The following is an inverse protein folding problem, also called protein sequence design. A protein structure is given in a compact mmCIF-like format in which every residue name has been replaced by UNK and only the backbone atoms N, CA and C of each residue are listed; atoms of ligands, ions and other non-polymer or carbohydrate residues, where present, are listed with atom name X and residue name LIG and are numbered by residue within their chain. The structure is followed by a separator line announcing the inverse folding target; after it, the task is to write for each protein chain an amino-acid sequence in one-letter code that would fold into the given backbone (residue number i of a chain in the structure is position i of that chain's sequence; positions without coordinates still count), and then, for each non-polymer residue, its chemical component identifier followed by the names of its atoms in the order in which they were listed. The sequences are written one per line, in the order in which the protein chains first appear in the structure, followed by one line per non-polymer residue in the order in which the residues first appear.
data_IF_623293658875
#
_entry.id   IF_623293658875
#
_cell.length_a   1.000
_cell.length_b   1.000
_cell.length_c   1.000
_cell.angle_alpha   90.00
_cell.angle_beta   90.00
_cell.angle_gamma   90.00
#
_symmetry.space_group_name_H-M   'P 1'
#
loop_
_entity.id
_entity.type
_entity.pdbx_description
1 polymer ?
#
# COMPACT_ATOMS: atom_id res chain seq x y z
N UNK A 1 -0.26 -14.69 35.88
CA UNK A 1 -0.02 -13.84 34.05
C UNK A 1 1.30 -13.66 34.05
N UNK A 2 1.55 -14.39 32.54
CA UNK A 2 2.87 -14.28 32.12
C UNK A 2 3.28 -12.79 32.12
N UNK A 3 4.46 -12.50 32.55
CA UNK A 3 4.79 -11.05 32.58
C UNK A 3 5.13 -10.79 31.16
N UNK A 4 4.53 -9.48 30.27
CA UNK A 4 4.79 -9.34 28.69
C UNK A 4 6.25 -9.54 28.54
N UNK A 5 7.08 -9.71 27.50
CA UNK A 5 7.97 -9.81 27.04
C UNK A 5 8.51 -8.42 26.79
N UNK A 6 9.56 -7.80 26.93
CA UNK A 6 10.06 -6.85 26.50
C UNK A 6 10.41 -6.67 24.78
N UNK A 7 10.46 -5.57 23.95
CA UNK A 7 10.76 -5.64 22.66
C UNK A 7 12.27 -6.39 22.25
N UNK A 8 13.62 -6.12 23.06
CA UNK A 8 14.76 -6.67 23.05
C UNK A 8 14.45 -8.25 23.32
N UNK A 9 13.45 -8.96 24.33
CA UNK A 9 13.25 -10.09 24.59
C UNK A 9 12.47 -10.85 23.23
N UNK A 10 11.71 -10.01 22.48
CA UNK A 10 10.76 -10.26 21.50
C UNK A 10 11.81 -9.97 20.11
N UNK A 11 12.63 -9.55 20.18
CA UNK A 11 13.87 -9.66 19.01
C UNK A 11 14.63 -10.49 18.91
N UNK A 12 15.14 -10.93 20.29
CA UNK A 12 16.17 -12.09 20.37
C UNK A 12 15.46 -13.24 20.19
N UNK A 13 13.93 -13.69 20.26
CA UNK A 13 13.19 -15.01 20.69
C UNK A 13 12.88 -15.55 19.14
N UNK A 14 12.72 -14.24 18.43
CA UNK A 14 12.15 -14.36 17.49
C UNK A 14 13.25 -14.17 16.07
N UNK A 15 14.82 -14.00 15.97
CA UNK A 15 15.58 -14.06 15.51
C UNK A 15 16.16 -14.76 14.61
N UNK A 16 15.36 -16.50 15.08
CA UNK A 16 15.35 -17.29 13.90
C UNK A 16 14.54 -17.88 13.74
N UNK A 17 13.58 -17.03 13.47
CA UNK A 17 12.17 -17.03 12.47
C UNK A 17 12.72 -15.89 11.74
N UNK A 18 13.36 -15.09 11.54
CA UNK A 18 13.76 -13.53 11.02
C UNK A 18 14.55 -14.36 9.64
N UNK A 19 15.82 -15.23 10.11
CA UNK A 19 16.83 -15.85 9.47
C UNK A 19 15.88 -16.86 8.72
N UNK A 20 15.34 -17.59 8.97
CA UNK A 20 14.55 -18.57 8.45
C UNK A 20 13.87 -17.99 6.96
N UNK A 21 13.12 -17.44 7.42
CA UNK A 21 12.41 -16.11 6.75
C UNK A 21 12.95 -15.31 5.46
N UNK A 22 14.07 -15.05 5.61
CA UNK A 22 15.46 -14.39 4.83
C UNK A 22 16.07 -15.48 3.89
N UNK A 23 15.86 -16.62 4.74
CA UNK A 23 16.80 -17.56 3.40
C UNK A 23 16.03 -17.83 2.76
N UNK A 24 14.28 -17.69 3.21
CA UNK A 24 13.35 -18.38 2.19
C UNK A 24 13.27 -16.96 1.11
N UNK A 25 13.26 -16.20 1.87
CA UNK A 25 13.23 -14.75 0.16
C UNK A 25 14.17 -14.89 -0.95
N UNK A 26 15.29 -14.98 -0.10
CA UNK A 26 16.81 -15.26 -0.81
C UNK A 26 16.53 -16.25 -1.79
N UNK A 27 15.71 -17.24 -1.34
CA UNK A 27 15.73 -18.32 -2.58
C UNK A 27 14.22 -18.59 -3.11
N UNK A 28 13.71 -17.58 -2.98
CA UNK A 28 11.85 -17.38 -3.85
C UNK A 28 12.38 -16.16 -5.10
N UNK A 29 12.54 -14.87 -4.59
CA UNK A 29 13.28 -13.93 -4.57
C UNK A 29 14.01 -13.64 -6.41
N UNK A 30 13.07 -13.32 -7.10
CA UNK A 30 13.59 -12.78 -8.82
C UNK A 30 14.52 -11.93 -8.96
N UNK A 31 15.75 -12.04 -9.35
CA UNK A 31 16.35 -11.01 -9.43
C UNK A 31 15.77 -10.22 -11.01
N UNK A 32 15.68 -8.92 -10.89
CA UNK A 32 15.46 -8.03 -12.21
C UNK A 32 15.61 -6.62 -11.33
N UNK A 33 15.95 -5.83 -12.63
CA UNK A 33 16.80 -4.43 -12.87
C UNK A 33 15.48 -3.42 -13.41
N UNK A 34 15.21 -2.23 -12.55
CA UNK A 34 14.26 -1.27 -13.37
C UNK A 34 14.89 -1.05 -14.93
N UNK A 35 15.89 -0.98 -15.07
CA UNK A 35 15.85 -0.79 -16.50
C UNK A 35 15.24 -1.95 -17.82
N UNK A 36 15.02 -3.18 -17.22
CA UNK A 36 14.89 -3.38 -18.27
C UNK A 36 12.67 -3.82 -18.60
N UNK A 37 12.37 -2.55 -17.38
CA UNK A 37 10.89 -2.30 -17.73
C UNK A 37 10.62 -1.06 -18.10
N UNK A 38 11.76 -0.56 -18.37
CA UNK A 38 11.66 1.09 -18.81
C UNK A 38 10.97 0.96 -20.44
N UNK A 39 10.51 1.79 -21.35
CA UNK A 39 10.74 1.52 -22.61
C UNK A 39 11.51 3.40 -22.78
N UNK A 40 12.96 3.04 -23.05
CA UNK A 40 14.06 4.13 -23.02
C UNK A 40 13.63 4.89 -24.13
N UNK A 41 13.30 3.83 -25.38
CA UNK A 41 13.34 4.28 -26.59
C UNK A 41 12.05 5.55 -27.07
N UNK A 42 11.16 5.41 -26.17
CA UNK A 42 10.29 6.42 -26.16
C UNK A 42 10.75 7.46 -25.22
N UNK A 43 11.60 7.94 -24.90
CA UNK A 43 11.85 8.93 -23.96
C UNK A 43 12.24 10.22 -24.88
N UNK A 44 12.04 11.07 -24.62
CA UNK A 44 12.47 12.51 -24.90
C UNK A 44 12.76 13.61 -24.43
N UNK A 45 14.05 14.73 -24.78
CA UNK A 45 14.54 15.74 -24.17
C UNK A 45 13.37 16.71 -24.12
N UNK A 46 13.88 17.07 -22.34
CA UNK A 46 12.46 18.52 -22.20
C UNK A 46 13.15 19.71 -22.48
N UNK A 47 12.71 20.88 -22.81
CA UNK A 47 13.23 22.61 -22.99
C UNK A 47 14.70 22.00 -22.75
N UNK A 48 14.97 22.10 -21.76
CA UNK A 48 16.35 22.61 -20.97
C UNK A 48 17.64 21.53 -21.86
N UNK A 49 17.48 20.62 -22.71
CA UNK A 49 18.19 19.72 -23.48
C UNK A 49 18.07 20.07 -25.03
N UNK A 50 16.62 20.86 -25.66
CA UNK A 50 16.26 21.27 -26.61
C UNK A 50 15.19 20.61 -27.10
N UNK A 51 14.21 20.16 -26.18
CA UNK A 51 13.39 19.12 -26.58
C UNK A 51 12.06 20.23 -26.47
N UNK A 52 10.95 19.41 -25.84
CA UNK A 52 9.35 20.52 -25.89
C UNK A 52 8.84 19.63 -24.05
N UNK A 53 8.77 20.96 -23.78
CA UNK A 53 8.29 20.76 -22.22
C UNK A 53 6.67 19.63 -22.73
N UNK A 54 6.46 19.25 -21.34
CA UNK A 54 5.34 18.01 -20.71
C UNK A 54 3.88 18.51 -21.66
N UNK A 55 3.05 17.87 -21.87
CA UNK A 55 1.80 18.01 -22.69
C UNK A 55 0.68 17.38 -22.11
N UNK A 56 -0.27 17.11 -21.30
CA UNK A 56 -1.66 16.25 -20.62
C UNK A 56 -1.46 15.43 -21.93
N UNK A 57 -1.77 15.72 -23.31
CA UNK A 57 -2.33 14.92 -24.20
C UNK A 57 -1.04 13.99 -24.82
N UNK A 58 -0.15 14.11 -23.95
CA UNK A 58 1.00 12.99 -24.28
C UNK A 58 0.59 11.76 -23.47
N UNK A 59 0.19 11.57 -22.53
CA UNK A 59 -0.01 10.40 -21.55
C UNK A 59 -0.96 9.68 -22.23
N UNK A 60 -0.50 8.12 -22.25
CA UNK A 60 -1.30 7.00 -22.96
C UNK A 60 -2.26 6.03 -21.87
N UNK A 61 -1.80 6.99 -20.65
CA UNK A 61 -2.67 6.23 -19.19
C UNK A 61 -3.67 7.05 -19.10
N UNK A 62 -4.92 6.01 -18.76
CA UNK A 62 -6.03 6.80 -18.50
C UNK A 62 -6.20 7.68 -16.73
N UNK A 63 -7.03 8.34 -16.42
CA UNK A 63 -6.91 9.41 -15.63
C UNK A 63 -7.10 8.85 -13.87
N UNK A 64 -7.45 7.36 -14.33
CA UNK A 64 -7.50 6.45 -13.04
C UNK A 64 -5.50 6.00 -13.30
N UNK A 65 -5.40 5.57 -14.32
CA UNK A 65 -4.24 4.57 -14.08
C UNK A 65 -2.93 5.77 -13.72
N UNK A 66 -3.18 7.09 -14.18
CA UNK A 66 -2.02 8.10 -13.71
C UNK A 66 -2.53 8.51 -12.41
N UNK A 67 -3.55 8.80 -11.77
CA UNK A 67 -3.51 8.62 -10.21
C UNK A 67 -3.29 7.90 -9.64
N UNK A 68 -3.45 6.78 -9.33
CA UNK A 68 -3.18 5.16 -8.94
C UNK A 68 -1.51 5.17 -9.30
N UNK A 69 -0.67 5.29 -10.36
CA UNK A 69 0.22 4.85 -10.63
C UNK A 69 1.41 6.43 -9.44
N UNK A 70 0.93 7.24 -9.62
CA UNK A 70 1.63 8.68 -9.03
C UNK A 70 1.66 8.66 -7.69
N UNK A 71 0.28 8.19 -7.16
CA UNK A 71 -0.15 7.48 -5.77
C UNK A 71 0.85 6.51 -4.75
N UNK A 72 0.95 5.95 -6.26
CA UNK A 72 1.73 4.43 -5.45
C UNK A 72 3.43 4.71 -5.93
N UNK A 73 3.61 5.83 -6.56
CA UNK A 73 5.02 6.22 -6.65
C UNK A 73 5.44 7.28 -5.37
N UNK A 74 4.31 7.81 -4.88
CA UNK A 74 4.60 9.07 -4.18
C UNK A 74 4.67 8.22 -2.62
N UNK A 75 3.88 6.79 -2.43
CA UNK A 75 4.25 5.76 -1.38
C UNK A 75 5.56 5.24 -1.67
N UNK A 76 5.79 4.74 -2.50
CA UNK A 76 7.32 4.20 -2.39
C UNK A 76 8.57 5.42 -2.10
N UNK A 77 8.29 6.21 -2.77
CA UNK A 77 9.09 8.11 -2.35
C UNK A 77 9.46 7.81 -1.19
N UNK A 78 8.01 7.62 -0.24
CA UNK A 78 8.23 8.04 1.41
C UNK A 78 9.36 7.29 1.91
N UNK A 79 9.65 6.27 1.42
CA UNK A 79 10.70 5.06 1.74
C UNK A 79 11.87 5.43 2.84
N UNK A 80 12.24 7.26 2.93
CA UNK A 80 13.23 6.98 4.02
C UNK A 80 12.77 6.87 5.28
N UNK A 81 11.54 7.38 5.66
CA UNK A 81 10.28 7.41 6.50
C UNK A 81 10.14 6.07 7.34
N UNK A 82 9.76 5.32 6.23
CA UNK A 82 9.39 3.64 6.67
C UNK A 82 10.63 3.39 7.09
N UNK A 83 12.04 2.97 6.05
CA UNK A 83 13.57 2.77 6.61
C UNK A 83 13.82 3.52 8.02
N UNK A 84 13.20 4.65 8.78
CA UNK A 84 13.21 4.95 9.57
C UNK A 84 12.53 4.81 10.88
N UNK A 85 11.42 3.85 10.53
CA UNK A 85 10.23 3.54 11.36
C UNK A 85 10.79 2.63 11.70
N UNK A 86 10.89 1.58 10.83
CA UNK A 86 11.34 -0.01 10.69
C UNK A 86 12.84 -0.19 11.85
N UNK A 87 14.03 1.00 11.29
CA UNK A 87 15.09 0.85 11.98
C UNK A 87 15.31 1.19 13.61
N UNK A 88 14.55 1.89 13.45
CA UNK A 88 13.97 2.05 15.10
C UNK A 88 13.19 0.92 16.23
N UNK A 89 12.37 0.41 15.15
CA UNK A 89 11.69 -0.38 16.31
C UNK A 89 12.57 -1.79 16.16
N UNK A 90 13.39 -2.60 14.85
CA UNK A 90 13.70 -3.44 14.83
C UNK A 90 15.73 -3.21 15.57
N UNK A 91 16.25 -4.82 15.71
CA UNK A 91 17.75 -4.29 15.23
C UNK A 91 18.39 -3.93 14.25
N UNK A 92 19.35 -3.06 14.36
CA UNK A 92 20.15 -2.97 12.80
C UNK A 92 21.36 -4.06 12.77
N UNK A 93 21.59 -4.86 13.52
CA UNK A 93 22.23 -5.91 14.03
C UNK A 93 21.80 -7.68 13.41
N UNK A 94 22.77 -8.22 13.51
CA UNK A 94 22.26 -9.98 12.55
C UNK A 94 21.20 -10.00 11.87
N UNK A 95 20.32 -10.69 11.71
CA UNK A 95 19.34 -11.28 11.14
C UNK A 95 18.50 -10.31 10.93
N UNK A 96 18.14 -9.20 11.99
CA UNK A 96 17.02 -8.37 11.87
C UNK A 96 18.07 -6.99 10.66
N UNK A 97 19.01 -6.70 11.12
CA UNK A 97 19.62 -5.35 10.35
C UNK A 97 19.58 -5.71 8.86
N UNK A 98 20.33 -6.91 8.43
CA UNK A 98 20.58 -7.64 7.24
C UNK A 98 18.89 -7.44 6.64
N UNK A 99 17.65 -7.81 6.93
CA UNK A 99 16.11 -7.55 6.78
C UNK A 99 16.00 -6.46 6.44
N UNK A 100 16.15 -5.22 7.40
CA UNK A 100 16.30 -4.02 7.44
C UNK A 100 16.87 -3.08 6.21
N UNK A 101 18.14 -3.65 6.12
CA UNK A 101 18.77 -3.09 4.93
C UNK A 101 18.16 -3.69 3.47
N UNK A 102 18.15 -5.13 3.12
CA UNK A 102 17.61 -5.33 2.30
C UNK A 102 16.32 -4.92 2.04
N UNK A 103 15.35 -5.41 2.48
CA UNK A 103 14.06 -4.81 2.28
C UNK A 103 14.11 -3.38 1.84
N UNK A 104 14.98 -2.23 2.63
CA UNK A 104 14.91 -1.27 1.64
C UNK A 104 15.44 -0.87 0.36
N UNK A 105 16.44 -1.57 0.00
CA UNK A 105 16.79 -1.78 -1.14
C UNK A 105 15.88 -2.27 -2.15
N UNK A 106 15.18 -3.35 -1.83
CA UNK A 106 14.17 -3.75 -2.80
C UNK A 106 13.27 -2.42 -2.93
N UNK A 107 12.76 -1.99 -1.69
CA UNK A 107 11.46 -0.73 -2.20
C UNK A 107 12.21 0.55 -2.96
N UNK A 108 13.45 0.94 -2.48
CA UNK A 108 14.33 1.87 -3.47
C UNK A 108 13.75 1.56 -4.67
N UNK A 109 13.89 0.12 -5.13
CA UNK A 109 14.02 -0.13 -6.50
C UNK A 109 12.83 -0.09 -7.07
N UNK A 110 11.46 0.28 -6.76
CA UNK A 110 9.86 0.02 -6.84
C UNK A 110 9.91 1.93 -6.96
N UNK A 111 10.63 2.50 -5.87
CA UNK A 111 10.29 4.00 -6.43
C UNK A 111 11.11 4.10 -8.21
N UNK A 112 12.17 4.37 -8.37
CA UNK A 112 12.91 4.00 -9.41
C UNK A 112 12.67 3.87 -10.26
N UNK A 113 11.90 2.51 -10.47
CA UNK A 113 11.32 2.30 -11.59
C UNK A 113 9.71 3.36 -11.78
N UNK A 114 8.97 3.19 -11.18
CA UNK A 114 8.37 3.85 -10.96
C UNK A 114 8.18 5.24 -11.91
N UNK A 115 8.97 5.83 -11.56
CA UNK A 115 9.39 7.33 -11.61
C UNK A 115 9.72 7.15 -12.89
N UNK A 116 10.84 6.70 -13.17
CA UNK A 116 11.20 6.38 -13.98
C UNK A 116 10.38 6.09 -15.53
N UNK A 117 9.17 5.24 -15.40
CA UNK A 117 8.26 4.54 -16.33
C UNK A 117 7.43 6.13 -16.53
N UNK A 118 7.28 6.66 -15.91
CA UNK A 118 6.16 8.23 -15.89
C UNK A 118 6.82 9.03 -16.25
N UNK A 119 8.05 9.27 -15.83
CA UNK A 119 8.83 10.26 -17.21
C UNK A 119 9.59 9.84 -18.19
N UNK A 120 9.30 8.76 -18.60
CA UNK A 120 10.57 8.29 -19.94
C UNK A 120 9.14 8.49 -21.37
N UNK A 121 7.71 8.02 -20.28
CA UNK A 121 6.86 7.78 -21.61
C UNK A 121 5.87 9.18 -21.12
N UNK A 122 6.35 10.20 -20.53
CA UNK A 122 5.38 11.50 -20.56
C UNK A 122 3.99 11.32 -20.15
N UNK A 123 3.92 10.25 -18.86
CA UNK A 123 2.73 9.78 -18.25
C UNK A 123 2.32 11.33 -17.77
N UNK A 124 3.15 11.74 -16.66
CA UNK A 124 3.03 13.33 -16.12
C UNK A 124 3.36 14.12 -16.39
N UNK A 125 2.92 15.48 -15.49
CA UNK A 125 4.17 16.63 -15.41
C UNK A 125 5.03 16.13 -14.72
N UNK A 126 6.31 16.65 -15.10
CA UNK A 126 7.73 15.91 -14.21
C UNK A 126 7.96 17.33 -13.30
N UNK A 127 7.56 18.70 -13.30
CA UNK A 127 7.58 19.54 -13.02
C UNK A 127 6.62 19.12 -11.09
N UNK A 128 5.10 18.91 -11.66
CA UNK A 128 4.08 18.78 -10.85
C UNK A 128 4.73 17.44 -9.82
N UNK A 129 5.06 16.92 -10.25
CA UNK A 129 5.58 15.29 -9.73
C UNK A 129 6.82 15.46 -8.56
N UNK A 130 7.98 15.70 -9.38
CA UNK A 130 9.52 16.61 -8.43
C UNK A 130 8.50 17.59 -6.86
N UNK A 131 7.66 18.55 -7.60
CA UNK A 131 7.33 19.17 -6.57
C UNK A 131 6.54 18.33 -5.57
N UNK A 132 5.49 17.21 -6.00
CA UNK A 132 4.67 16.65 -4.61
C UNK A 132 5.71 15.51 -4.36
N UNK A 133 6.42 14.89 -4.79
CA UNK A 133 7.74 14.21 -4.24
C UNK A 133 8.66 14.68 -2.91
N UNK A 134 8.98 15.90 -3.58
CA UNK A 134 9.50 16.93 -2.16
C UNK A 134 8.68 17.07 -1.22
N UNK A 135 7.76 17.27 -1.36
CA UNK A 135 6.58 18.11 -0.29
C UNK A 135 6.51 16.37 0.44
N UNK A 136 5.62 15.35 0.22
CA UNK A 136 6.08 14.24 0.23
C UNK A 136 6.85 13.69 1.45
N UNK A 137 8.07 13.54 1.20
CA UNK A 137 9.40 13.08 1.73
C UNK A 137 9.50 14.23 2.69
N UNK A 138 9.79 15.46 2.32
CA UNK A 138 9.04 16.08 3.41
C UNK A 138 8.72 16.06 4.64
N UNK A 139 7.05 16.02 4.37
CA UNK A 139 6.91 15.74 5.70
C UNK A 139 6.93 14.61 6.45
N UNK A 140 7.22 13.47 5.69
CA UNK A 140 7.67 11.82 6.00
C UNK A 140 6.23 11.37 6.50
N UNK A 141 6.36 10.32 6.90
CA UNK A 141 5.09 9.37 7.03
C UNK A 141 5.81 8.56 8.83
N UNK A 142 4.27 8.23 9.50
CA UNK A 142 4.60 7.62 10.99
C UNK A 142 3.57 7.07 11.18
N UNK A 143 2.89 5.95 11.52
CA UNK A 143 1.53 5.28 11.58
C UNK A 143 0.76 6.24 12.86
N UNK A 144 1.46 6.85 13.79
CA UNK A 144 1.03 7.86 15.13
C UNK A 144 1.05 8.93 14.49
N UNK A 145 1.64 10.22 14.30
CA UNK A 145 1.75 11.45 13.92
C UNK A 145 0.84 12.01 13.38
N UNK A 146 -0.18 11.87 12.97
CA UNK A 146 -1.39 12.33 13.17
C UNK A 146 -2.45 12.29 14.45
N UNK A 147 -2.45 12.01 15.27
CA UNK A 147 -3.19 12.19 16.66
C UNK A 147 -2.47 12.77 17.44
N UNK A 148 -1.03 13.20 17.27
CA UNK A 148 -0.81 14.36 18.26
C UNK A 148 -1.56 15.74 18.42
N UNK A 149 -2.39 16.03 17.50
CA UNK A 149 -3.22 17.13 17.49
C UNK A 149 -4.04 17.05 18.19
N UNK A 150 -4.60 15.79 19.20
CA UNK A 150 -6.15 15.95 19.76
C UNK A 150 -5.68 15.27 21.16
N UNK A 151 -4.15 15.39 21.52
CA UNK A 151 -3.60 14.76 23.21
C UNK A 151 -3.48 13.60 24.05
N UNK A 152 -3.50 12.83 22.76
CA UNK A 152 -3.29 11.05 23.51
C UNK A 152 -1.65 10.79 22.47
N UNK A 153 -1.15 11.24 23.38
CA UNK A 153 0.95 10.85 22.76
C UNK A 153 1.22 9.43 23.37
N UNK A 154 0.60 8.79 24.37
CA UNK A 154 1.10 7.84 24.78
C UNK A 154 0.74 6.24 24.33
N UNK A 155 -0.73 7.10 23.17
CA UNK A 155 -1.64 5.39 22.14
C UNK A 155 -0.75 4.91 21.00
N UNK A 156 0.58 5.74 20.87
CA UNK A 156 1.69 5.03 19.95
C UNK A 156 3.29 5.26 19.75
N UNK A 157 3.03 4.62 20.98
CA UNK A 157 4.60 4.10 21.53
C UNK A 157 5.19 2.67 20.35
N UNK A 158 5.43 2.96 19.61
CA UNK A 158 5.30 1.59 18.39
C UNK A 158 6.33 0.89 19.25
N UNK A 159 5.71 -0.36 19.50
CA UNK A 159 6.34 -1.81 19.59
C UNK A 159 6.50 -2.40 18.48
N UNK A 160 7.67 -3.22 18.77
CA UNK A 160 7.75 -4.13 17.71
C UNK A 160 6.64 -5.06 17.14
N UNK A 161 5.68 -5.58 17.87
CA UNK A 161 4.75 -5.92 17.41
C UNK A 161 3.62 -5.26 16.70
N UNK A 162 3.65 -3.84 17.00
CA UNK A 162 2.73 -2.69 16.06
C UNK A 162 3.60 -2.63 14.67
N UNK A 163 4.98 -2.69 14.52
CA UNK A 163 5.71 -2.49 13.69
C UNK A 163 5.46 -3.60 12.77
N UNK A 164 5.76 -4.69 12.88
CA UNK A 164 5.99 -6.02 12.09
C UNK A 164 4.23 -6.38 11.93
N UNK A 165 3.43 -5.81 12.45
CA UNK A 165 1.72 -6.58 11.95
C UNK A 165 1.47 -5.25 11.17
N UNK A 166 1.49 -4.17 11.58
CA UNK A 166 1.48 -2.93 10.69
C UNK A 166 2.10 -3.63 8.99
N UNK A 167 3.05 -3.44 9.35
CA UNK A 167 4.19 -3.84 7.64
C UNK A 167 3.32 -4.76 6.76
N UNK A 168 2.82 -5.59 7.84
CA UNK A 168 1.86 -6.92 7.10
C UNK A 168 0.76 -6.85 5.81
N UNK A 169 -0.05 -5.55 6.92
CA UNK A 169 -1.27 -5.35 6.12
C UNK A 169 -0.89 -4.26 5.05
N UNK A 170 0.22 -3.22 5.19
CA UNK A 170 0.65 -2.21 4.39
C UNK A 170 1.31 -3.39 3.15
N UNK A 171 1.70 -3.97 3.08
CA UNK A 171 2.97 -4.63 2.24
C UNK A 171 1.55 -5.31 1.11
N UNK A 172 0.87 -5.75 2.08
CA UNK A 172 -0.52 -6.77 1.25
C UNK A 172 -1.56 -5.85 0.21
N UNK A 173 -1.61 -4.30 0.89
CA UNK A 173 -2.33 -3.46 0.17
C UNK A 173 -1.69 -3.20 -0.46
N UNK A 174 -0.08 -2.31 -1.06
CA UNK A 174 0.78 -2.10 -1.74
C UNK A 174 0.66 -3.23 -3.14
N UNK A 175 0.82 -4.69 -2.82
CA UNK A 175 0.88 -5.80 -3.78
C UNK A 175 -0.56 -5.72 -4.56
N UNK A 176 -1.82 -5.49 -3.78
CA UNK A 176 -3.11 -5.60 -4.39
C UNK A 176 -3.02 -4.13 -5.06
N UNK A 177 -2.25 -3.03 -4.59
CA UNK A 177 -2.63 -2.02 -5.32
C UNK A 177 -1.60 -1.93 -6.50
N UNK A 178 -0.39 -1.89 -6.37
CA UNK A 178 0.14 -1.95 -7.94
C UNK A 178 -0.57 -3.68 -9.09
N UNK A 179 -1.03 -4.39 -8.60
CA UNK A 179 -1.31 -5.61 -9.35
C UNK A 179 -2.49 -4.78 -10.00
N UNK A 180 -3.05 -4.11 -9.71
CA UNK A 180 -4.52 -3.40 -9.92
C UNK A 180 -4.45 -2.20 -10.54
N UNK A 181 -3.55 -1.69 -10.38
CA UNK A 181 -2.98 -0.38 -11.00
C UNK A 181 -2.36 -0.73 -12.67
N UNK A 182 -1.31 -1.81 -12.40
CA UNK A 182 -0.96 -2.24 -13.58
C UNK A 182 -2.00 -3.16 -14.56
N UNK A 183 -3.21 -3.74 -14.51
CA UNK A 183 -4.24 -3.72 -15.02
C UNK A 183 -4.74 -2.32 -15.70
N UNK A 184 -5.11 -1.75 -14.80
CA UNK A 184 -5.77 -0.46 -14.85
C UNK A 184 -5.05 0.62 -16.35
N UNK A 185 -3.69 0.66 -15.91
CA UNK A 185 -3.07 1.28 -17.55
C UNK A 185 -3.63 0.87 -18.69
N UNK A 186 -4.08 -0.52 -18.46
CA UNK A 186 -3.83 -1.32 -20.10
C UNK A 186 -3.12 -0.89 -20.81
N UNK A 187 -2.06 -1.04 -20.36
CA UNK A 187 -0.74 -0.76 -21.64
C UNK A 187 0.57 -1.98 -21.03
N UNK A 188 0.93 -2.68 -21.76
CA UNK A 188 1.92 -4.07 -21.81
C UNK A 188 3.06 -3.64 -20.53
N UNK A 189 3.49 -2.72 -21.03
CA UNK A 189 4.98 -2.18 -20.25
C UNK A 189 4.90 -2.08 -18.23
N UNK A 190 3.70 -1.04 -18.89
CA UNK A 190 3.33 -0.65 -16.78
C UNK A 190 2.96 -1.94 -16.27
N UNK A 191 1.58 -2.93 -17.10
CA UNK A 191 1.01 -3.94 -16.41
C UNK A 191 2.36 -4.95 -16.19
N UNK A 192 3.74 -5.13 -16.58
CA UNK A 192 4.98 -5.44 -16.66
C UNK A 192 5.45 -5.44 -15.58
N UNK A 193 5.50 -3.91 -15.69
CA UNK A 193 6.20 -3.36 -14.29
C UNK A 193 5.66 -3.98 -13.25
N UNK A 194 4.38 -3.28 -13.24
CA UNK A 194 3.62 -2.99 -11.53
C UNK A 194 3.11 -4.46 -11.35
N UNK A 195 3.25 -5.61 -12.06
CA UNK A 195 3.08 -6.90 -11.64
C UNK A 195 4.30 -7.55 -11.10
N UNK A 196 5.63 -7.10 -11.85
CA UNK A 196 7.02 -7.32 -10.88
C UNK A 196 7.11 -6.76 -9.60
N UNK A 197 6.91 -5.64 -8.97
CA UNK A 197 6.61 -4.60 -8.01
C UNK A 197 5.69 -5.85 -7.12
N UNK A 198 4.50 -5.60 -7.44
CA UNK A 198 3.23 -6.82 -6.82
C UNK A 198 3.83 -8.14 -6.16
N UNK A 199 4.92 -8.64 -7.18
CA UNK A 199 5.40 -9.81 -7.20
C UNK A 199 6.23 -9.55 -5.20
N UNK A 200 7.49 -8.30 -5.45
CA UNK A 200 8.40 -8.71 -4.33
C UNK A 200 7.62 -7.95 -3.10
N UNK A 201 6.35 -7.02 -3.36
CA UNK A 201 5.22 -6.80 -2.05
C UNK A 201 5.41 -8.13 -1.69
N UNK A 202 4.35 -8.69 -2.43
CA UNK A 202 3.96 -10.50 -1.80
C UNK A 202 4.88 -11.12 -1.22
N UNK A 203 6.43 -10.81 -1.67
CA UNK A 203 7.40 -11.59 -0.65
C UNK A 203 7.74 -11.12 0.71
N UNK A 204 7.87 -9.78 0.70
CA UNK A 204 8.03 -8.81 1.68
C UNK A 204 6.47 -8.78 2.51
N UNK A 205 5.52 -9.03 2.65
CA UNK A 205 3.95 -9.17 3.20
C UNK A 205 4.22 -10.69 3.52
N UNK A 206 5.11 -12.04 3.01
CA UNK A 206 4.85 -13.09 3.56
C UNK A 206 5.77 -13.14 4.30
N UNK A 207 7.02 -12.41 4.83
CA UNK A 207 8.08 -11.94 5.64
C UNK A 207 7.65 -11.41 6.62
N UNK A 208 7.21 -10.75 6.88
CA UNK A 208 6.17 -9.73 8.03
C UNK A 208 5.29 -10.80 8.43
N UNK A 209 4.21 -11.50 7.46
CA UNK A 209 2.93 -11.87 8.23
C UNK A 209 3.89 -13.25 9.07
N UNK A 210 5.04 -13.99 8.45
CA UNK A 210 5.30 -15.26 8.86
C UNK A 210 5.81 -15.06 10.21
N UNK A 211 6.53 -13.71 10.61
CA UNK A 211 7.20 -13.05 11.44
C UNK A 211 6.18 -12.55 12.87
N UNK A 212 5.49 -12.33 12.11
CA UNK A 212 3.95 -12.19 13.13
C UNK A 212 3.46 -13.04 13.39
N UNK A 213 3.07 -14.06 12.89
CA UNK A 213 2.61 -15.61 13.10
C UNK A 213 3.55 -15.88 14.34
N UNK A 214 4.80 -16.38 14.23
CA UNK A 214 5.76 -16.52 15.42
C UNK A 214 5.51 -15.70 16.58
N UNK A 215 5.27 -14.34 16.42
CA UNK A 215 4.87 -13.87 17.31
C UNK A 215 3.54 -13.65 17.98
N UNK A 216 2.65 -14.30 17.59
CA UNK A 216 1.61 -14.50 18.11
C UNK A 216 1.54 -15.98 18.91
N UNK A 217 2.48 -16.76 18.50
CA UNK A 217 2.62 -17.87 19.20
C UNK A 217 3.34 -18.27 20.10
N UNK A 218 4.15 -17.33 20.39
CA UNK A 218 5.00 -16.69 20.82
C UNK A 218 4.56 -16.07 22.69
N UNK A 219 3.73 -14.95 22.37
CA UNK A 219 3.53 -13.79 23.39
C UNK A 219 1.57 -13.15 22.77
N UNK A 220 0.59 -14.44 22.68
CA UNK A 220 -0.73 -14.17 21.66
C UNK A 220 -1.14 -12.71 22.85
N UNK A 221 -1.08 -12.85 23.85
CA UNK A 221 -1.77 -11.44 24.25
C UNK A 221 -1.47 -9.98 23.75
N UNK A 222 -0.08 -9.87 23.61
CA UNK A 222 0.58 -8.66 23.20
C UNK A 222 0.31 -8.26 21.96
N UNK A 223 1.09 -9.45 21.25
CA UNK A 223 0.45 -9.58 19.57
C UNK A 223 -1.38 -8.92 19.11
N UNK A 224 -2.40 -9.75 20.19
CA UNK A 224 -3.44 -9.53 19.98
C UNK A 224 -3.70 -7.71 20.12
N UNK A 225 -3.38 -7.00 21.27
CA UNK A 225 -3.14 -5.72 22.36
C UNK A 225 -2.89 -5.15 20.33
N UNK A 226 -1.73 -5.01 19.65
CA UNK A 226 -1.10 -4.67 19.10
C UNK A 226 -1.84 -4.77 17.39
N UNK A 227 -1.88 -6.01 17.66
CA UNK A 227 -3.38 -6.34 16.11
C UNK A 227 -4.43 -5.38 16.05
N UNK A 228 -5.37 -5.57 17.17
CA UNK A 228 -6.80 -4.42 18.09
C UNK A 228 -6.14 -2.74 17.32
N UNK A 229 -4.82 -2.51 17.80
CA UNK A 229 -4.49 -1.02 17.41
C UNK A 229 -4.37 -0.81 16.66
N UNK A 230 -3.73 -1.87 15.32
CA UNK A 230 -3.16 -1.16 13.92
C UNK A 230 -4.41 -1.05 13.07
N UNK A 231 -5.41 -2.34 13.20
CA UNK A 231 -6.47 -2.44 12.40
C UNK A 231 -7.39 -1.27 12.67
N UNK A 232 -8.01 -1.22 14.20
CA UNK A 232 -8.70 0.00 14.38
C UNK A 232 -8.43 1.36 13.89
N UNK A 233 -7.12 1.36 13.67
CA UNK A 233 -6.17 3.32 13.30
C UNK A 233 -5.58 2.50 12.15
N UNK A 234 -5.70 1.84 10.93
CA UNK A 234 -4.97 1.70 10.60
C UNK A 234 -5.23 2.73 8.95
N UNK A 235 -4.32 3.29 8.43
CA UNK A 235 -3.86 4.44 7.62
C UNK A 235 -3.03 3.83 6.29
N UNK A 236 -3.41 3.82 5.25
CA UNK A 236 -2.64 3.85 4.48
C UNK A 236 -1.64 4.79 4.18
N UNK A 237 0.08 4.97 3.71
CA UNK A 237 1.01 5.48 3.97
C UNK A 237 0.88 6.65 2.80
N UNK A 238 -0.31 6.51 1.91
CA UNK A 238 -0.54 7.16 0.96
C UNK A 238 -1.39 8.81 1.55
N UNK A 239 -2.00 8.21 2.54
CA UNK A 239 -3.28 9.29 3.13
C UNK A 239 -2.91 11.00 3.27
N UNK A 240 -1.30 10.87 3.42
CA UNK A 240 -0.67 12.06 3.91
C UNK A 240 -0.56 13.00 2.10
N UNK A 241 -0.64 11.94 1.15
CA UNK A 241 -0.23 13.04 -0.07
C UNK A 241 -1.24 14.25 -0.27
N UNK A 242 -0.91 15.55 -0.91
CA UNK A 242 -1.77 16.34 -1.29
C UNK A 242 -2.92 15.79 -1.71
N UNK A 243 -4.25 16.33 -1.63
CA UNK A 243 -5.79 15.91 -2.28
C UNK A 243 -5.73 14.13 -2.46
N UNK A 244 -5.20 13.97 -1.06
CA UNK A 244 -5.67 12.14 -1.31
C UNK A 244 -7.28 11.65 -1.46
N UNK A 245 -7.47 12.26 -0.43
CA UNK A 245 -9.64 12.02 -0.54
C UNK A 245 -9.95 12.22 -1.96
N UNK A 246 -9.73 12.97 -3.04
CA UNK A 246 -10.15 13.28 -4.34
C UNK A 246 -9.26 11.88 -5.36
N UNK A 247 -7.74 11.72 -4.92
CA UNK A 247 -7.23 10.72 -5.56
C UNK A 247 -7.64 9.39 -5.58
N UNK A 248 -8.54 8.75 -4.01
CA UNK A 248 -8.29 7.84 -3.13
C UNK A 248 -10.28 7.73 -4.24
N UNK A 249 -10.81 8.16 -4.45
CA UNK A 249 -12.03 8.37 -4.74
C UNK A 249 -12.08 8.13 -6.97
N UNK A 250 -11.22 8.79 -6.64
CA UNK A 250 -10.69 8.43 -8.45
C UNK A 250 -10.14 7.25 -8.84
N UNK A 251 -9.26 6.20 -7.96
CA UNK A 251 -8.40 4.94 -7.19
C UNK A 251 -9.67 3.83 -7.51
N UNK A 252 -10.99 4.23 -6.53
CA UNK A 252 -12.08 3.47 -6.10
C UNK A 252 -12.57 3.43 -6.88
N UNK A 253 -13.18 4.04 -7.80
CA UNK A 253 -13.93 4.51 -8.49
C UNK A 253 -13.54 3.35 -9.68
N UNK A 254 -12.56 3.45 -9.84
CA UNK A 254 -11.75 2.89 -11.02
C UNK A 254 -11.54 1.32 -11.07
N UNK A 255 -11.78 0.74 -9.42
CA UNK A 255 -11.72 -0.54 -9.00
C UNK A 255 -10.27 -0.80 -9.18
N UNK A 256 -9.84 -0.10 -8.71
CA UNK A 256 -7.83 -0.20 -8.33
C UNK A 256 -7.97 -0.47 -6.65
N UNK A 257 -8.23 0.50 -6.27
CA UNK A 257 -8.78 0.10 -4.60
C UNK A 257 -9.84 0.54 -3.87
N UNK A 258 -10.78 0.27 -3.20
CA UNK A 258 -11.39 0.62 -2.49
C UNK A 258 -11.72 -0.29 -1.41
N UNK A 259 -12.72 -0.08 0.02
CA UNK A 259 -12.73 -0.79 0.91
C UNK A 259 -13.53 -2.08 0.80
N UNK A 260 -13.80 -2.85 -0.46
CA UNK A 260 -14.22 -3.80 -0.05
C UNK A 260 -13.10 -4.55 -0.80
N UNK A 261 -11.94 -4.28 -1.73
CA UNK A 261 -10.50 -4.53 -1.71
C UNK A 261 -9.82 -4.55 -0.44
N UNK A 262 -9.85 -3.83 0.26
CA UNK A 262 -9.01 -3.96 1.61
C UNK A 262 -9.66 -4.73 2.63
N UNK A 263 -10.89 -5.40 2.58
CA UNK A 263 -11.44 -6.28 3.49
C UNK A 263 -11.64 -7.60 2.97
N UNK A 264 -11.45 -7.98 1.60
CA UNK A 264 -11.61 -9.10 1.28
C UNK A 264 -10.00 -9.38 0.79
N UNK A 265 -8.93 -8.33 0.22
CA UNK A 265 -7.91 -8.77 -0.37
C UNK A 265 -7.02 -8.77 0.39
N UNK A 266 -7.12 -7.94 1.97
CA UNK A 266 -6.04 -7.92 2.45
C UNK A 266 -5.99 -8.11 4.01
N UNK A 267 -7.57 -7.77 4.60
CA UNK A 267 -7.62 -7.80 6.29
C UNK A 267 -7.95 -9.43 5.82
N UNK A 268 -8.83 -9.78 5.96
CA UNK A 268 -9.53 -10.97 6.08
C UNK A 268 -8.68 -12.49 5.83
N UNK A 269 -7.82 -12.71 4.37
CA UNK A 269 -7.08 -13.44 4.63
C UNK A 269 -5.16 -13.51 5.28
N UNK A 270 -5.18 -12.51 5.34
CA UNK A 270 -4.15 -12.32 7.24
C UNK A 270 -4.59 -12.64 8.14
N UNK A 271 -5.56 -12.22 8.59
CA UNK A 271 -6.59 -12.59 9.98
C UNK A 271 -7.28 -14.53 9.45
N UNK A 272 -7.34 -14.71 8.88
CA UNK A 272 -7.30 -16.24 8.91
C UNK A 272 -6.31 -16.92 8.57
N UNK A 273 -5.08 -16.44 8.02
CA UNK A 273 -3.82 -16.97 8.27
C UNK A 273 -3.41 -17.14 9.32
N UNK A 274 -3.44 -16.29 10.58
CA UNK A 274 -2.90 -15.79 11.57
C UNK A 274 -3.94 -16.80 12.87
N UNK A 275 -4.87 -16.95 12.29
CA UNK A 275 -6.44 -17.80 13.14
C UNK A 275 -6.61 -17.15 14.11
N UNK A 276 -6.97 -15.39 14.34
CA UNK A 276 -6.83 -14.69 15.10
C UNK A 276 -8.47 -14.90 15.79
N UNK A 277 -9.59 -15.60 15.04
CA UNK A 277 -11.33 -15.74 15.85
C UNK A 277 -11.23 -17.64 15.83
N UNK A 278 -10.36 -18.15 15.76
CA UNK A 278 -10.14 -19.90 15.95
C UNK A 278 -8.94 -20.31 17.40
N UNK A 279 -8.56 -18.96 17.58
CA UNK A 279 -7.61 -18.93 18.95
C UNK A 279 -8.46 -19.22 20.11
N UNK A 280 -7.76 -19.78 20.99
CA UNK A 280 -8.06 -20.10 22.40
C UNK A 280 -7.44 -19.79 23.45
N UNK A 281 -6.18 -19.45 23.30
CA UNK A 281 -4.78 -18.93 23.98
C UNK A 281 -4.96 -17.23 23.92
N UNK A 282 -5.89 -16.51 23.97
CA UNK A 282 -6.40 -15.30 24.10
C UNK A 282 -6.75 -14.94 25.43
N UNK A 283 -6.12 -14.62 26.77
CA UNK A 283 -7.17 -14.63 28.12
C UNK A 283 -6.94 -12.57 28.21
N UNK A 284 -7.96 -12.71 29.30
CA UNK A 284 -8.07 -11.24 30.28
C UNK A 284 -8.87 -10.29 28.82
N UNK A 285 -7.82 -9.23 28.55
CA UNK A 285 -8.15 -8.07 28.36
C UNK A 285 -7.79 -8.26 26.88
N UNK A 286 -6.76 -9.38 25.99
CA UNK A 286 -6.87 -9.90 24.63
C UNK A 286 -8.07 -10.61 24.02
N UNK A 287 -8.34 -11.10 25.09
CA UNK A 287 -9.65 -12.16 24.46
C UNK A 287 -11.10 -10.52 23.95
N UNK A 288 -11.21 -10.36 25.31
CA UNK A 288 -12.10 -8.35 24.55
C UNK A 288 -11.65 -8.12 23.76
N UNK A 289 -10.34 -7.47 23.26
CA UNK A 289 -9.82 -6.77 21.80
C UNK A 289 -10.31 -8.03 20.84
N UNK A 290 -10.14 -9.45 21.05
CA UNK A 290 -10.07 -9.91 19.39
C UNK A 290 -11.85 -9.57 19.30
N UNK A 291 -13.23 -9.59 20.69
CA UNK A 291 -14.20 -9.78 20.40
C UNK A 291 -14.53 -8.61 19.57
N UNK A 292 -13.92 -7.41 20.33
CA UNK A 292 -13.90 -6.19 19.40
C UNK A 292 -13.55 -5.92 18.37
N UNK A 293 -12.62 -6.75 17.70
CA UNK A 293 -12.30 -6.59 16.56
C UNK A 293 -12.95 -7.22 15.97
N UNK A 294 -14.26 -8.18 16.24
CA UNK A 294 -14.59 -8.83 15.16
C UNK A 294 -15.79 -8.12 14.79
N UNK A 295 -15.89 -7.24 15.95
CA UNK A 295 -17.28 -6.15 15.95
C UNK A 295 -16.50 -5.01 14.57
N UNK A 296 -15.46 -4.60 14.99
CA UNK A 296 -14.53 -3.87 14.10
C UNK A 296 -15.15 -4.10 12.42
N UNK A 297 -14.64 -5.75 12.23
CA UNK A 297 -14.69 -6.32 10.90
C UNK A 297 -16.09 -6.51 10.73
N UNK A 298 -16.81 -6.18 11.22
CA UNK A 298 -18.69 -6.37 10.69
C UNK A 298 -18.99 -4.40 10.43
N UNK A 299 -18.59 -3.86 11.23
CA UNK A 299 -18.69 -2.02 10.55
C UNK A 299 -17.73 -1.68 9.58
N UNK A 300 -16.79 -2.31 9.39
CA UNK A 300 -15.94 -2.29 7.81
C UNK A 300 -16.67 -3.00 6.85
N UNK A 301 -17.60 -4.07 7.06
CA UNK A 301 -18.52 -4.72 6.13
C UNK A 301 -19.49 -4.03 5.79
N UNK A 302 -20.05 -3.19 6.80
CA UNK A 302 -21.29 -2.33 6.28
C UNK A 302 -20.79 -1.16 5.72
N UNK A 303 -19.21 -0.41 5.99
CA UNK A 303 -18.93 0.54 5.18
C UNK A 303 -18.80 0.10 3.69
N UNK A 304 -18.04 -1.61 3.45
CA UNK A 304 -18.08 -2.23 1.87
C UNK A 304 -19.42 -1.89 1.54
N UNK A 305 -20.62 -2.67 2.20
CA UNK A 305 -21.90 -2.75 1.47
C UNK A 305 -22.20 -0.78 1.15
N UNK A 306 -22.21 -0.19 2.42
CA UNK A 306 -22.72 1.36 1.96
C UNK A 306 -21.66 2.09 0.56
N UNK A 307 -20.61 1.69 0.27
CA UNK A 307 -19.49 1.87 -0.92
C UNK A 307 -20.22 1.30 -1.81
N UNK A 308 -20.47 0.08 -2.17
CA UNK A 308 -20.90 -0.75 -3.35
C UNK A 308 -22.20 -0.56 -3.56
N UNK A 309 -22.82 0.19 -3.00
CA UNK A 309 -24.58 0.67 -3.43
C UNK A 309 -23.82 1.91 -3.91
N UNK A 310 -23.17 2.73 -3.57
CA UNK A 310 -22.66 4.13 -3.90
C UNK A 310 -22.14 4.11 -5.28
N UNK A 311 -21.39 3.17 -5.66
CA UNK A 311 -20.67 2.65 -6.64
C UNK A 311 -21.60 2.52 -7.65
N UNK A 312 -22.30 1.52 -7.38
CA UNK A 312 -23.11 0.95 -8.62
C UNK A 312 -24.04 2.49 -8.59
N UNK A 313 -24.83 3.08 -7.77
CA UNK A 313 -25.47 4.30 -8.57
C UNK A 313 -24.93 5.43 -9.26
N UNK A 314 -23.74 5.52 -8.77
CA UNK A 314 -23.19 6.53 -9.76
C UNK A 314 -22.64 6.01 -11.35
N UNK A 315 -22.51 4.90 -11.17
CA UNK A 315 -22.30 3.84 -12.89
C UNK A 315 -23.50 3.80 -13.24
N UNK A 316 -24.67 3.69 -12.60
CA UNK A 316 -25.99 3.76 -13.68
C UNK A 316 -26.77 5.35 -14.01
N UNK A 317 -25.66 6.21 -12.92
CA UNK A 317 -25.38 7.45 -13.51
C UNK A 317 -25.10 7.83 -14.79
N UNK A 318 -24.16 7.77 -14.59
CA UNK A 318 -22.84 7.20 -15.64
C UNK A 318 -23.47 7.27 -17.25
N UNK A 319 -23.94 5.90 -16.98
CA UNK A 319 -24.52 5.00 -18.09
C UNK A 319 -25.71 5.98 -18.60
N UNK A 320 -26.71 5.86 -17.97
CA UNK A 320 -27.40 6.85 -18.19
C UNK A 320 -27.40 8.35 -19.30
N UNK A 321 -26.29 8.96 -18.51
CA UNK A 321 -25.93 10.19 -18.97
C UNK A 321 -25.12 10.02 -20.74
N UNK A 322 -24.61 8.82 -20.76
CA UNK A 322 -24.24 8.45 -21.97
C UNK A 322 -25.02 8.42 -23.13
N UNK A 323 -26.37 7.40 -22.52
CA UNK A 323 -27.21 6.72 -23.41
C UNK A 323 -27.91 8.33 -24.18
N UNK A 324 -28.24 9.14 -22.90
CA UNK A 324 -29.23 10.61 -23.48
C UNK A 324 -28.03 11.22 -24.27
N UNK A 325 -26.81 10.98 -24.41
CA UNK A 325 -26.05 12.04 -25.44
C UNK A 325 -25.98 11.18 -26.71
N UNK A 326 -25.70 9.46 -26.72
CA UNK A 326 -25.38 8.93 -27.84
C UNK A 326 -27.01 8.99 -29.04
N UNK A 327 -28.38 9.33 -27.84
CA UNK A 327 -29.36 9.54 -28.51
C UNK A 327 -29.55 11.20 -29.18
N UNK A 328 -29.25 12.26 -28.37
CA UNK A 328 -28.85 13.62 -28.90
C UNK A 328 -28.15 13.64 -29.95
N UNK A 329 -27.13 13.10 -30.37
CA UNK A 329 -25.99 12.80 -31.17
C UNK A 329 -26.54 12.13 -32.64
N UNK A 330 -27.68 11.23 -32.47
CA UNK A 330 -28.41 10.71 -33.46
C UNK A 330 -29.70 11.72 -34.13
N UNK A 331 -29.71 12.49 -33.26
CA UNK A 331 -30.88 13.23 -33.78
C UNK A 331 -30.60 14.20 -34.19
N UNK A 332 -28.79 14.95 -34.08
CA UNK A 332 -28.18 15.79 -34.82
C UNK A 332 -27.98 15.60 -35.96
N UNK A 333 -27.49 14.15 -35.98
CA UNK A 333 -27.14 13.83 -37.01
C UNK A 333 -28.23 13.32 -38.55
N UNK A 334 -29.15 12.97 -37.90
CA UNK A 334 -30.41 13.01 -39.22
C UNK A 334 -30.97 14.23 -39.52
N UNK A 335 -30.66 15.40 -38.55
CA UNK A 335 -31.38 16.90 -38.76
C UNK A 335 -30.30 17.37 -40.11
N UNK A 336 -29.03 16.62 -40.70
CA UNK A 336 -28.24 17.17 -41.48
C UNK A 336 -28.12 16.66 -43.00
N UNK A 337 -29.02 15.76 -42.89
CA UNK A 337 -29.05 14.69 -43.97
C UNK A 337 -30.38 15.27 -45.06
#
# INVERSE_FOLDING_TARGET
MSKDLTDLQLLTELEPVVEKNINRHLTMRKDWNPHDYIPWSDGKNYYALGGKDWDPDESKLSEVARVAMLTNLLTEDNLPSYHREIAMNFSMDGPWGFWVNRWTAEENRHGIALRDYLLVTRSIDPVELEQLRIEQVTRGFSPGQNQQLEGDADLFADSLFDSVIYVTFQELATRVSHRNTGKACNETVADQLLQRVSADENLHMIFYRDVSAAGFDMAPNQAMHSLHKVLTNFKMPGYTIPDFRRKAVTIASGGVYDPRIHLDDVVMPVLKKWRIFERDDFTGDAARLRDELAVHIEELEETCVKFDIAKQRRLERIAKVAEKKAAKDLLVGSSAS
#
